data_IF_057167991222
#
_entry.id   IF_057167991222
#
_cell.length_a   1.000
_cell.length_b   1.000
_cell.length_c   1.000
_cell.angle_alpha   90.00
_cell.angle_beta   90.00
_cell.angle_gamma   90.00
#
_symmetry.space_group_name_H-M   'P 1'
#
loop_
_entity.id
_entity.type
_entity.pdbx_description
1 polymer ?
#
# COMPACT_ATOMS: atom_id res chain seq x y z
N UNK A 1 14.54 -0.91 22.44
CA UNK A 1 13.98 -2.41 22.27
C UNK A 1 12.78 -2.43 21.54
N UNK A 2 12.49 -3.52 20.85
CA UNK A 2 11.36 -3.94 20.13
C UNK A 2 10.29 -4.66 21.32
N UNK A 3 9.20 -4.28 20.76
CA UNK A 3 8.15 -5.14 21.08
C UNK A 3 8.38 -6.61 20.68
N UNK A 4 7.40 -7.47 21.20
CA UNK A 4 6.96 -8.97 20.90
C UNK A 4 5.91 -8.39 19.13
N UNK A 5 5.50 -7.67 19.45
CA UNK A 5 4.41 -6.80 18.30
C UNK A 5 4.87 -6.59 16.77
N UNK A 6 6.37 -5.93 17.28
CA UNK A 6 6.97 -5.51 16.19
C UNK A 6 7.86 -6.37 15.74
N UNK A 7 8.13 -7.08 16.23
CA UNK A 7 8.85 -8.22 16.04
C UNK A 7 8.36 -9.19 15.28
N UNK A 8 7.11 -9.61 15.77
CA UNK A 8 6.57 -10.44 14.55
C UNK A 8 5.92 -9.93 13.03
N UNK A 9 6.13 -8.54 13.27
CA UNK A 9 5.71 -7.96 11.92
C UNK A 9 6.62 -7.99 11.29
N UNK A 10 8.02 -7.79 11.73
CA UNK A 10 9.16 -7.64 10.77
C UNK A 10 9.25 -9.00 10.40
N UNK A 11 9.24 -10.21 11.13
CA UNK A 11 8.99 -11.48 10.38
C UNK A 11 8.01 -12.07 9.30
N UNK A 12 6.81 -11.16 9.61
CA UNK A 12 6.06 -11.00 8.72
C UNK A 12 6.45 -10.64 7.36
N UNK A 13 6.77 -9.42 7.91
CA UNK A 13 7.21 -8.44 6.46
C UNK A 13 8.52 -9.51 5.85
N UNK A 14 9.31 -10.10 6.41
CA UNK A 14 10.50 -10.52 5.50
C UNK A 14 9.56 -11.94 4.60
N UNK A 15 8.75 -12.36 5.14
CA UNK A 15 8.56 -13.68 4.52
C UNK A 15 7.58 -13.56 3.22
N UNK A 16 6.80 -12.17 3.67
CA UNK A 16 5.90 -11.46 2.52
C UNK A 16 6.95 -11.14 1.34
N UNK A 17 8.23 -10.71 1.90
CA UNK A 17 9.15 -10.18 0.38
C UNK A 17 9.68 -11.14 -0.03
N UNK A 18 9.59 -12.25 0.72
CA UNK A 18 10.42 -13.48 -0.69
C UNK A 18 9.89 -14.11 -1.50
N UNK A 19 8.22 -13.43 -1.79
CA UNK A 19 7.29 -13.70 -2.74
C UNK A 19 6.70 -12.81 -3.42
N UNK A 20 7.29 -11.33 -2.58
CA UNK A 20 6.60 -10.04 -3.48
C UNK A 20 7.32 -9.10 -3.99
N UNK A 21 7.85 -9.40 -4.82
CA UNK A 21 8.78 -8.11 -6.15
C UNK A 21 8.44 -7.45 -6.91
N UNK A 22 8.72 -6.55 -6.72
CA UNK A 22 7.18 -5.58 -7.77
C UNK A 22 8.83 -5.35 -8.85
N UNK A 23 8.18 -5.59 -10.02
CA UNK A 23 8.77 -4.98 -11.78
C UNK A 23 8.15 -3.86 -12.14
N UNK A 24 8.71 -3.72 -13.35
CA UNK A 24 8.01 -1.96 -14.04
C UNK A 24 6.60 -2.28 -14.63
N UNK A 25 6.06 -3.69 -14.98
CA UNK A 25 4.95 -3.99 -15.47
C UNK A 25 4.04 -4.54 -14.38
N UNK A 26 4.47 -5.09 -13.28
CA UNK A 26 3.88 -4.90 -12.03
C UNK A 26 4.07 -5.10 -10.81
N UNK A 27 4.83 -3.53 -10.62
CA UNK A 27 5.19 -2.95 -9.14
C UNK A 27 4.45 -2.93 -7.99
N UNK A 28 5.03 -3.12 -7.15
CA UNK A 28 5.10 -3.85 -5.81
C UNK A 28 4.05 -2.26 -5.04
N UNK A 29 2.76 -2.59 -4.90
CA UNK A 29 1.70 -1.49 -3.90
C UNK A 29 2.44 -1.85 -2.48
N UNK A 30 2.76 -0.82 -1.74
CA UNK A 30 3.66 -1.14 -0.53
C UNK A 30 3.00 -0.24 0.55
N UNK A 31 1.76 -0.51 1.41
CA UNK A 31 0.93 0.32 2.46
C UNK A 31 2.10 0.14 3.42
N UNK A 32 1.79 1.20 4.31
CA UNK A 32 2.66 2.03 5.70
C UNK A 32 1.52 2.61 6.54
N UNK A 33 1.49 2.55 7.62
CA UNK A 33 0.28 3.23 8.30
C UNK A 33 0.90 3.60 9.85
N UNK A 34 0.73 4.89 10.42
CA UNK A 34 1.00 5.14 11.61
C UNK A 34 -0.27 5.36 12.47
N UNK A 35 -0.71 5.48 13.83
CA UNK A 35 -2.28 5.98 14.40
C UNK A 35 -2.73 7.03 13.62
N UNK A 36 -1.99 7.79 13.05
CA UNK A 36 -2.96 9.18 12.38
C UNK A 36 -2.96 9.05 11.03
N UNK A 37 -1.72 8.64 10.39
CA UNK A 37 -1.99 8.97 8.63
C UNK A 37 -1.85 7.62 8.11
N UNK A 38 -1.71 7.08 7.04
CA UNK A 38 -1.55 5.92 5.85
C UNK A 38 -1.40 6.36 4.59
N UNK A 39 -0.41 5.47 4.20
CA UNK A 39 0.27 6.12 3.31
C UNK A 39 0.47 4.70 2.36
N UNK A 40 0.48 5.22 1.07
CA UNK A 40 1.08 3.68 -0.37
C UNK A 40 1.45 4.08 -0.76
N UNK A 41 2.48 3.50 -2.09
CA UNK A 41 2.97 3.71 -2.91
C UNK A 41 3.56 2.20 -3.46
N UNK A 42 3.81 2.57 -5.03
CA UNK A 42 3.68 1.90 -6.17
C UNK A 42 5.12 1.67 -6.40
N UNK A 43 6.29 0.67 -6.38
CA UNK A 43 7.78 0.82 -6.58
C UNK A 43 7.76 0.08 -6.93
N UNK A 44 8.80 0.24 -8.51
CA UNK A 44 9.59 -1.00 -9.13
C UNK A 44 10.82 -1.08 -8.45
N UNK A 45 10.62 -2.40 -7.71
CA UNK A 45 11.51 -2.98 -7.15
C UNK A 45 13.71 -3.18 -7.91
N UNK A 46 13.15 -3.36 -9.30
CA UNK A 46 14.19 -3.41 -9.90
C UNK A 46 14.98 -2.19 -10.29
N UNK A 47 14.91 -0.98 -9.75
CA UNK A 47 15.25 0.25 -10.45
C UNK A 47 15.13 0.74 -9.19
N UNK A 48 14.19 0.39 -7.79
CA UNK A 48 14.25 0.99 -6.47
C UNK A 48 13.30 2.29 -6.69
N UNK A 49 12.95 2.75 -7.87
CA UNK A 49 12.09 4.11 -8.14
C UNK A 49 10.20 4.04 -7.21
N UNK A 50 10.21 4.87 -6.98
CA UNK A 50 8.61 4.97 -6.51
C UNK A 50 8.23 5.63 -7.76
N UNK A 51 7.06 4.98 -8.55
CA UNK A 51 6.14 5.11 -9.74
C UNK A 51 4.99 5.80 -9.26
N UNK A 52 4.70 6.18 -7.91
CA UNK A 52 3.46 6.57 -7.58
C UNK A 52 2.74 6.91 -6.17
N UNK A 53 2.35 7.57 -5.49
CA UNK A 53 2.46 7.66 -4.28
C UNK A 53 1.24 8.40 -3.35
N UNK A 54 0.24 7.81 -2.66
CA UNK A 54 -0.77 8.49 -1.97
C UNK A 54 -0.44 8.44 -0.43
N UNK A 55 -1.40 9.61 0.03
CA UNK A 55 -1.31 9.50 1.56
C UNK A 55 -2.81 10.46 1.94
N UNK A 56 -2.79 10.14 3.14
CA UNK A 56 -4.55 10.25 3.84
C UNK A 56 -3.84 12.04 4.63
N UNK A 57 -2.28 12.82 3.78
CA UNK A 57 -2.48 14.26 4.65
C UNK A 57 -2.73 14.69 3.60
N UNK A 58 -3.58 15.85 4.32
CA UNK A 58 -4.43 16.83 3.50
C UNK A 58 -5.43 16.39 3.44
N UNK A 59 -5.96 15.41 3.55
CA UNK A 59 -7.35 14.88 3.59
C UNK A 59 -8.28 15.52 4.34
N UNK A 60 -9.72 15.91 4.41
CA UNK A 60 -10.50 16.17 5.55
C UNK A 60 -10.47 14.99 6.58
N UNK A 61 -10.52 15.71 7.86
CA UNK A 61 -11.19 14.56 9.08
C UNK A 61 -12.21 13.78 8.98
N UNK A 62 -12.35 12.33 8.52
CA UNK A 62 -12.88 11.27 8.53
C UNK A 62 -12.56 10.03 9.15
N UNK A 63 -13.73 8.81 9.35
CA UNK A 63 -13.07 7.79 9.54
C UNK A 63 -11.91 7.16 9.35
N UNK A 64 -11.12 6.53 9.89
CA UNK A 64 -9.68 6.17 9.39
C UNK A 64 -9.86 5.17 8.27
N UNK A 65 -10.79 4.01 8.21
CA UNK A 65 -11.52 3.39 7.33
C UNK A 65 -11.49 4.12 6.09
N UNK A 66 -12.47 5.06 5.88
CA UNK A 66 -12.80 5.59 4.64
C UNK A 66 -11.24 6.81 4.22
N UNK A 67 -10.65 7.16 5.10
CA UNK A 67 -9.56 7.99 4.58
C UNK A 67 -8.34 6.77 3.35
N UNK A 68 -8.94 5.48 4.33
CA UNK A 68 -7.89 4.61 3.58
C UNK A 68 -8.22 4.07 2.12
N UNK A 69 -9.36 4.01 2.26
CA UNK A 69 -10.01 3.53 0.79
C UNK A 69 -9.95 5.22 0.13
N UNK A 70 -10.11 6.23 0.37
CA UNK A 70 -10.02 7.15 -0.37
C UNK A 70 -8.33 7.48 -0.86
N UNK A 71 -7.47 6.91 -0.32
CA UNK A 71 -5.92 6.62 -0.58
C UNK A 71 -5.69 5.80 -1.66
N UNK A 72 -6.31 5.02 -1.09
CA UNK A 72 -6.63 3.56 -2.53
C UNK A 72 -7.03 4.32 -3.18
N UNK A 73 -8.16 4.46 -3.43
CA UNK A 73 -8.46 5.28 -4.38
C UNK A 73 -7.32 6.27 -5.49
N UNK A 74 -6.68 7.27 -4.97
CA UNK A 74 -5.88 8.13 -4.94
C UNK A 74 -4.90 7.21 -5.97
N UNK A 75 -4.29 6.21 -5.22
CA UNK A 75 -3.31 5.63 -5.57
C UNK A 75 -3.14 5.14 -6.91
N UNK A 76 -4.86 4.57 -7.09
CA UNK A 76 -5.04 3.69 -8.26
C UNK A 76 -5.16 4.70 -9.21
N UNK A 77 -5.95 6.11 -9.18
CA UNK A 77 -5.94 7.29 -9.87
C UNK A 77 -4.43 7.60 -10.71
N UNK A 78 -3.37 8.17 -9.83
CA UNK A 78 -2.29 8.23 -9.47
C UNK A 78 -1.10 7.09 -11.14
N UNK A 79 -1.59 6.25 -10.26
CA UNK A 79 -1.16 4.59 -10.92
C UNK A 79 -1.33 4.35 -12.54
N UNK A 80 -2.60 4.64 -12.68
CA UNK A 80 -3.16 4.42 -14.03
C UNK A 80 -2.50 5.63 -14.76
N UNK A 81 -2.79 7.00 -14.50
CA UNK A 81 -1.93 8.08 -15.42
C UNK A 81 -0.42 8.07 -15.47
N UNK A 82 0.16 6.72 -14.80
CA UNK A 82 1.79 6.52 -15.31
C UNK A 82 1.26 5.36 -16.30
N UNK A 83 0.34 4.72 -16.15
CA UNK A 83 -0.06 3.39 -16.94
C UNK A 83 0.01 2.17 -16.38
N UNK A 84 0.10 2.07 -15.30
CA UNK A 84 0.07 0.82 -14.30
C UNK A 84 -1.23 0.53 -14.13
N UNK A 85 -0.94 -0.69 -14.31
CA UNK A 85 -2.95 -1.54 -14.18
C UNK A 85 -3.08 -2.45 -12.90
N UNK A 86 -1.30 -3.50 -13.29
CA UNK A 86 -1.47 -4.09 -12.24
C UNK A 86 -0.21 -3.71 -11.45
N UNK A 87 -0.78 -4.54 -10.02
CA UNK A 87 0.53 -4.54 -9.08
C UNK A 87 0.26 -5.51 -8.44
N UNK A 88 1.84 -5.94 -7.40
CA UNK A 88 1.62 -6.95 -6.54
C UNK A 88 1.24 -6.50 -4.83
N UNK A 89 0.25 -6.61 -4.22
CA UNK A 89 -0.29 -5.92 -3.17
C UNK A 89 0.87 -6.49 -2.04
N UNK A 90 1.57 -5.50 -1.34
CA UNK A 90 2.46 -5.65 0.08
C UNK A 90 1.72 -5.37 1.15
N UNK A 91 1.26 -5.92 1.84
CA UNK A 91 0.81 -5.36 2.89
C UNK A 91 2.15 -4.86 4.49
N UNK A 92 3.09 -5.37 4.19
CA UNK A 92 4.29 -4.23 4.65
C UNK A 92 4.58 -5.48 6.14
N UNK A 93 3.88 -6.10 6.49
CA UNK A 93 3.59 -7.20 7.96
C UNK A 93 2.59 -6.99 8.28
N UNK A 94 1.66 -5.61 8.02
CA UNK A 94 0.44 -5.75 8.76
C UNK A 94 -0.38 -6.76 8.26
N UNK A 95 -1.70 -6.55 9.10
CA UNK A 95 -2.41 -7.94 9.19
C UNK A 95 -3.48 -7.31 7.67
N UNK A 96 -3.81 -7.98 7.35
CA UNK A 96 -5.00 -7.54 5.96
C UNK A 96 -6.31 -7.42 6.57
N UNK A 97 -6.71 -6.65 7.55
CA UNK A 97 -7.93 -6.07 7.78
C UNK A 97 -8.01 -5.09 8.30
N UNK A 98 -9.08 -4.53 8.34
CA UNK A 98 -9.30 -2.83 8.60
C UNK A 98 -8.84 -1.91 7.96
N UNK A 99 -8.37 -0.75 8.02
CA UNK A 99 -7.38 0.12 7.20
C UNK A 99 -6.21 -0.25 5.90
N UNK A 100 -5.58 -1.41 6.06
CA UNK A 100 -5.35 -1.91 5.27
C UNK A 100 -6.08 -2.40 3.78
N UNK A 101 -7.08 -3.59 4.22
CA UNK A 101 -8.09 -3.81 3.25
C UNK A 101 -9.13 -2.81 3.52
N UNK A 102 -9.09 -1.98 3.54
CA UNK A 102 -9.88 -0.92 3.07
C UNK A 102 -9.13 -0.25 2.04
N UNK A 103 -7.72 0.15 2.31
CA UNK A 103 -7.09 0.83 0.88
C UNK A 103 -6.89 0.02 -0.12
N UNK A 104 -6.49 -1.42 -0.16
CA UNK A 104 -6.84 -2.46 -0.94
C UNK A 104 -8.09 -2.76 -1.86
N UNK A 105 -9.42 -2.26 -1.20
CA UNK A 105 -10.55 -2.70 -1.86
C UNK A 105 -10.61 -1.48 -2.62
N UNK A 106 -10.10 -0.28 -2.32
CA UNK A 106 -9.87 1.25 -2.52
C UNK A 106 -9.35 1.10 -3.76
N UNK A 107 -8.03 0.82 -3.90
CA UNK A 107 -7.64 0.84 -4.97
C UNK A 107 -7.82 -0.22 -6.14
N UNK A 108 -8.49 -1.34 -5.94
CA UNK A 108 -9.29 -2.27 -6.97
C UNK A 108 -10.16 -1.60 -7.66
N UNK A 109 -10.98 -0.60 -6.30
CA UNK A 109 -12.43 0.26 -7.02
C UNK A 109 -11.90 1.20 -8.21
N UNK A 110 -10.64 1.54 -7.93
CA UNK A 110 -10.01 2.60 -8.95
C UNK A 110 -9.31 1.88 -10.10
N UNK A 111 -9.13 0.79 -10.12
CA UNK A 111 -9.22 -0.35 -11.70
C UNK A 111 -7.77 -0.94 -11.26
N UNK A 112 -7.68 -0.68 -10.30
CA UNK A 112 -5.86 -1.44 -10.05
C UNK A 112 -6.30 -2.84 -9.97
N UNK A 113 -5.39 -3.86 -10.30
CA UNK A 113 -5.28 -5.61 -10.36
C UNK A 113 -4.30 -5.74 -9.83
N UNK A 114 -5.19 -6.78 -8.57
CA UNK A 114 -4.61 -7.73 -7.67
C UNK A 114 -5.32 -8.41 -6.64
#
# INVERSE_FOLDING_TARGET
>A
MTTKKVERRIKIKFRIRKNVNGTAERPRLSVFHSNKQIYAQVINDLTGKTLASASSLGLEAMPKKEQAAKVGELLAEKAQAAGITQVVFDRNGYLYHGRVKELADGARKGGLKF
#
